data_IF_190700925680
#
_entry.id   IF_190700925680
#
_cell.length_a   1.000
_cell.length_b   1.000
_cell.length_c   1.000
_cell.angle_alpha   90.00
_cell.angle_beta   90.00
_cell.angle_gamma   90.00
#
_symmetry.space_group_name_H-M   'P 1'
#
loop_
_entity.id
_entity.type
_entity.pdbx_description
1 polymer ?
#
# COMPACT_ATOMS: atom_id res chain seq x y z
N UNK A 1 18.26 8.53 2.44
CA UNK A 1 17.97 6.97 2.09
C UNK A 1 16.88 6.56 1.20
N UNK A 2 17.35 5.88 0.10
CA UNK A 2 16.21 5.46 -0.64
C UNK A 2 15.06 4.82 0.04
N UNK A 3 14.23 4.63 -0.49
CA UNK A 3 12.62 3.81 -0.39
C UNK A 3 12.83 2.89 -0.47
N UNK A 4 12.65 1.83 0.49
CA UNK A 4 12.60 0.31 0.22
C UNK A 4 11.59 0.37 -0.34
N UNK A 5 11.01 -0.83 -1.29
CA UNK A 5 9.54 -1.30 -1.38
C UNK A 5 10.32 -3.12 -1.44
N UNK A 6 9.10 -3.66 -0.75
CA UNK A 6 9.36 -4.66 -0.32
C UNK A 6 7.69 -5.68 -1.48
N UNK A 7 7.72 -6.70 -1.60
CA UNK A 7 6.66 -7.71 -1.91
C UNK A 7 5.79 -7.56 -0.61
N UNK A 8 4.72 -8.62 -1.12
CA UNK A 8 3.88 -8.77 0.02
C UNK A 8 4.67 -10.27 0.72
N UNK A 9 4.17 -9.76 2.15
CA UNK A 9 4.69 -10.92 3.08
C UNK A 9 4.25 -12.20 2.98
N UNK A 10 5.12 -13.35 3.08
CA UNK A 10 4.75 -14.94 2.63
C UNK A 10 3.30 -15.50 3.16
N UNK A 11 2.71 -15.03 4.19
CA UNK A 11 1.82 -15.62 5.31
C UNK A 11 0.20 -14.49 4.80
N UNK A 12 0.30 -14.02 3.48
CA UNK A 12 -0.88 -13.08 3.13
C UNK A 12 -1.47 -13.71 1.61
N UNK A 13 -2.30 -14.34 2.06
CA UNK A 13 -3.08 -15.21 0.84
C UNK A 13 -3.43 -14.14 -0.68
N UNK A 14 -2.68 -14.38 -1.14
CA UNK A 14 -2.96 -13.40 -2.76
C UNK A 14 -4.12 -13.28 -2.87
N UNK A 15 -4.48 -12.36 -4.02
CA UNK A 15 -6.39 -12.23 -4.44
C UNK A 15 -6.40 -13.38 -5.45
N UNK A 16 -7.04 -14.05 -5.42
CA UNK A 16 -7.70 -15.18 -6.26
C UNK A 16 -8.21 -14.42 -7.84
N UNK A 17 -7.13 -15.03 -8.56
CA UNK A 17 -7.87 -14.86 -10.26
C UNK A 17 -8.60 -15.67 -10.57
N UNK A 18 -9.99 -14.81 -11.54
CA UNK A 18 -11.24 -15.10 -11.87
C UNK A 18 -12.31 -15.02 -11.28
N UNK A 19 -12.05 -14.78 -9.47
CA UNK A 19 -13.57 -14.57 -8.82
C UNK A 19 -13.87 -13.11 -8.98
N UNK A 20 -14.08 -12.64 -9.98
CA UNK A 20 -14.76 -11.28 -10.39
C UNK A 20 -15.65 -10.49 -9.82
N UNK A 21 -16.80 -11.91 -9.46
CA UNK A 21 -17.56 -11.76 -8.61
C UNK A 21 -17.15 -11.11 -7.51
N UNK A 22 -16.45 -11.60 -6.41
CA UNK A 22 -16.08 -11.33 -5.11
C UNK A 22 -14.97 -10.57 -5.06
N UNK A 23 -13.99 -10.08 -6.10
CA UNK A 23 -13.04 -8.99 -6.08
C UNK A 23 -12.83 -8.14 -5.06
N UNK A 24 -14.10 -7.37 -4.54
CA UNK A 24 -14.24 -6.30 -3.97
C UNK A 24 -13.77 -6.79 -2.44
N UNK A 25 -14.50 -8.29 -2.46
CA UNK A 25 -14.22 -8.93 -0.98
C UNK A 25 -12.83 -9.44 -0.99
N UNK A 26 -12.24 -9.71 -1.35
CA UNK A 26 -10.68 -10.31 -2.01
C UNK A 26 -9.58 -9.12 -1.44
N UNK A 27 -9.91 -8.09 -2.45
CA UNK A 27 -9.01 -6.99 -2.25
C UNK A 27 -9.14 -6.43 -0.56
N UNK A 28 -10.45 -6.23 0.02
CA UNK A 28 -10.61 -5.89 1.32
C UNK A 28 -9.85 -6.76 2.27
N UNK A 29 -10.46 -8.30 2.10
CA UNK A 29 -9.59 -9.21 2.61
C UNK A 29 -8.07 -8.89 2.79
N UNK A 30 -7.20 -9.16 1.71
CA UNK A 30 -5.73 -8.67 1.80
C UNK A 30 -5.48 -7.38 2.06
N UNK A 31 -5.80 -6.42 1.51
CA UNK A 31 -5.81 -5.23 2.59
C UNK A 31 -5.65 -5.28 3.68
N UNK A 32 -7.19 -5.87 4.68
CA UNK A 32 -6.73 -5.67 6.26
C UNK A 32 -5.96 -6.66 6.95
N UNK A 33 -5.68 -7.86 6.30
CA UNK A 33 -4.48 -8.64 6.88
C UNK A 33 -2.88 -8.48 6.04
N UNK A 34 -3.14 -7.80 5.39
CA UNK A 34 -1.66 -6.51 5.20
C UNK A 34 -1.81 -5.60 6.26
N UNK A 35 -2.65 -4.76 6.21
CA UNK A 35 -2.70 -4.08 7.07
C UNK A 35 -2.50 -4.24 8.67
N UNK A 36 -3.11 -5.77 9.17
CA UNK A 36 -3.01 -6.34 10.57
C UNK A 36 -1.44 -6.68 10.22
N UNK A 37 -1.05 -6.86 9.25
CA UNK A 37 0.51 -7.43 9.57
C UNK A 37 1.30 -6.41 9.61
N UNK A 38 1.62 -5.22 8.69
CA UNK A 38 2.22 -3.91 8.61
C UNK A 38 2.13 -3.70 10.32
N UNK A 39 1.10 -3.60 11.04
CA UNK A 39 0.62 -3.14 12.25
C UNK A 39 1.21 -4.05 13.57
N UNK A 40 1.21 -5.15 13.63
CA UNK A 40 2.18 -6.05 14.12
C UNK A 40 4.08 -5.77 13.88
N UNK A 41 4.20 -5.95 12.85
CA UNK A 41 5.59 -5.63 12.63
C UNK A 41 5.87 -4.16 13.13
N UNK A 42 5.40 -3.38 13.18
CA UNK A 42 5.90 -2.19 13.10
C UNK A 42 4.14 -1.27 14.60
N UNK A 43 3.95 -1.49 15.43
CA UNK A 43 2.77 -1.19 16.41
C UNK A 43 2.59 0.21 16.53
N UNK A 44 4.24 1.06 16.84
CA UNK A 44 4.33 1.98 17.07
C UNK A 44 4.50 3.23 15.65
N UNK A 45 4.63 2.80 14.85
CA UNK A 45 4.84 3.12 13.33
C UNK A 45 3.85 4.47 13.14
N UNK A 46 4.09 6.02 13.14
CA UNK A 46 3.18 6.66 12.30
C UNK A 46 2.69 6.41 10.75
N UNK A 47 1.47 6.72 10.87
CA UNK A 47 1.25 6.10 9.45
C UNK A 47 1.06 4.63 8.84
N UNK A 48 1.83 3.47 9.83
CA UNK A 48 2.12 2.19 9.17
C UNK A 48 0.19 1.80 8.80
N UNK A 49 0.51 1.01 7.96
CA UNK A 49 -0.96 0.36 7.39
C UNK A 49 -1.50 1.19 6.57
N UNK A 50 -1.45 2.90 6.17
CA UNK A 50 -1.96 3.29 5.35
C UNK A 50 -1.46 3.55 4.34
N UNK A 51 -2.39 3.04 3.50
CA UNK A 51 -2.46 2.99 2.02
C UNK A 51 -1.65 4.22 0.90
N UNK A 52 -1.25 4.57 -0.05
CA UNK A 52 -0.35 5.42 -0.93
C UNK A 52 -1.23 5.25 -2.12
N UNK A 53 -1.46 5.72 -3.25
CA UNK A 53 -1.92 5.57 -4.23
C UNK A 53 -1.17 6.38 -5.34
N UNK A 54 -0.99 5.88 -6.40
CA UNK A 54 0.17 6.68 -7.61
C UNK A 54 -0.77 6.81 -8.34
N UNK A 55 -1.31 7.57 -9.63
CA UNK A 55 -2.02 6.98 -10.63
C UNK A 55 -1.02 6.65 -11.88
N UNK A 56 -1.18 5.43 -12.53
CA UNK A 56 -0.37 4.71 -13.38
C UNK A 56 -1.34 4.58 -14.87
N UNK A 57 -0.83 5.23 -15.58
CA UNK A 57 -1.95 4.62 -17.07
C UNK A 57 -3.90 5.33 -16.50
N UNK A 58 -4.64 4.02 -16.97
CA UNK A 58 -5.91 4.15 -16.49
C UNK A 58 -6.00 3.76 -14.87
N UNK A 59 -5.09 3.39 -14.58
CA UNK A 59 -5.38 2.51 -13.22
C UNK A 59 -4.39 3.52 -12.52
N UNK A 60 -3.79 2.41 -11.01
CA UNK A 60 -3.18 2.80 -9.83
C UNK A 60 -2.14 1.86 -9.38
N UNK A 61 -1.26 2.31 -9.34
CA UNK A 61 0.31 1.33 -7.89
C UNK A 61 -0.08 2.09 -6.68
N UNK A 62 -0.14 0.99 -6.19
CA UNK A 62 -1.20 1.02 -4.14
C UNK A 62 0.51 0.36 -3.92
N UNK A 63 0.65 1.06 -2.74
CA UNK A 63 2.15 0.99 -1.39
C UNK A 63 1.06 0.81 0.01
N UNK A 64 1.27 0.02 0.75
CA UNK A 64 1.06 0.26 2.70
C UNK A 64 2.39 0.51 2.90
N UNK A 65 2.08 1.82 3.79
CA UNK A 65 3.16 2.03 4.58
C UNK A 65 3.84 0.63 5.96
N UNK A 66 5.18 0.68 5.52
CA UNK A 66 5.21 -0.06 6.95
C UNK A 66 6.78 0.45 8.16
N UNK A 67 7.36 1.52 7.30
CA UNK A 67 7.87 2.13 8.09
C UNK A 67 8.36 3.61 7.72
N UNK A 68 8.87 4.53 8.63
CA UNK A 68 9.29 5.83 7.85
C UNK A 68 10.60 6.15 7.97
N UNK A 69 10.95 5.43 8.93
CA UNK A 69 12.79 5.52 9.00
C UNK A 69 13.19 4.28 9.39
N UNK A 70 14.39 3.69 8.42
CA UNK A 70 13.97 4.12 6.94
C UNK A 70 12.93 4.07 6.48
N UNK A 71 12.68 4.45 5.43
CA UNK A 71 10.73 4.50 4.50
C UNK A 71 11.12 3.02 3.94
N UNK A 72 9.86 2.71 4.01
CA UNK A 72 10.04 1.11 4.07
C UNK A 72 8.26 1.10 3.09
N UNK A 73 8.06 0.37 2.28
CA UNK A 73 6.60 0.53 1.72
C UNK A 73 6.83 -1.20 1.37
N UNK A 74 5.25 -1.75 1.18
CA UNK A 74 4.98 -2.86 0.52
C UNK A 74 3.83 -2.69 -0.88
N UNK A 75 4.47 -3.15 -1.76
CA UNK A 75 3.89 -3.44 -3.01
C UNK A 75 2.76 -3.94 -2.70
N UNK A 76 1.26 -3.12 -2.87
CA UNK A 76 0.12 -4.01 -3.06
C UNK A 76 -0.39 -4.09 -4.02
N UNK A 77 0.05 -5.46 -4.65
CA UNK A 77 -0.66 -6.58 -5.71
C UNK A 77 -2.35 -6.06 -5.45
N UNK A 78 -3.04 -4.68 -5.62
CA UNK A 78 -4.46 -4.76 -5.88
C UNK A 78 -4.26 -4.31 -7.55
N UNK A 79 -5.82 -4.19 -8.13
CA UNK A 79 -6.11 -3.71 -9.42
C UNK A 79 -4.92 -4.85 -10.45
N UNK A 80 -4.58 -3.92 -11.67
CA UNK A 80 -3.89 -4.54 -12.24
C UNK A 80 -2.14 -4.67 -11.64
N UNK A 81 -1.98 -4.31 -10.11
CA UNK A 81 -0.53 -4.51 -9.33
C UNK A 81 0.33 -3.67 -10.21
N UNK A 82 -0.06 -2.38 -10.83
CA UNK A 82 1.01 -1.34 -11.74
C UNK A 82 1.87 -1.11 -10.21
N UNK A 83 3.33 -0.84 -11.35
CA UNK A 83 4.35 -0.70 -10.37
C UNK A 83 4.72 0.97 -10.97
N UNK A 84 5.52 1.81 -9.71
CA UNK A 84 5.09 3.47 -9.86
C UNK A 84 7.06 3.31 -10.49
N UNK A 85 7.02 4.36 -10.97
CA UNK A 85 8.43 4.11 -11.76
C UNK A 85 9.61 4.72 -10.84
N UNK A 86 9.31 5.71 -10.21
CA UNK A 86 10.00 6.37 -9.20
C UNK A 86 9.94 6.28 -7.72
N UNK A 87 8.85 5.26 -7.60
CA UNK A 87 8.64 5.05 -6.07
C UNK A 87 9.86 4.79 -5.05
N UNK A 88 10.89 4.08 -5.45
CA UNK A 88 12.44 4.12 -4.65
C UNK A 88 13.38 5.89 -4.16
N UNK A 89 12.69 6.85 -5.32
CA UNK A 89 12.85 7.83 -5.27
C UNK A 89 12.23 8.89 -4.17
N UNK A 90 10.98 7.93 -3.72
CA UNK A 90 10.10 9.02 -3.05
C UNK A 90 10.40 9.27 -1.46
N UNK A 91 10.09 10.39 -0.62
CA UNK A 91 10.75 10.63 0.36
C UNK A 91 9.58 10.50 1.88
N UNK A 92 9.82 10.41 2.89
CA UNK A 92 8.86 10.85 4.18
C UNK A 92 7.79 11.77 3.50
N UNK A 93 7.96 12.88 3.34
CA UNK A 93 7.16 14.29 2.85
C UNK A 93 6.22 13.95 2.10
N UNK A 94 6.73 13.00 0.79
CA UNK A 94 5.85 12.72 -0.24
C UNK A 94 4.68 11.66 0.33
N UNK A 95 5.04 10.59 1.21
CA UNK A 95 3.96 9.89 1.34
C UNK A 95 3.32 10.51 2.63
N UNK A 96 3.65 11.21 3.00
CA UNK A 96 3.24 12.52 4.36
C UNK A 96 1.79 13.02 3.74
N UNK A 97 2.11 14.07 2.42
CA UNK A 97 0.98 14.18 1.34
C UNK A 97 0.08 13.74 1.14
N UNK A 98 0.49 12.39 0.22
CA UNK A 98 -0.38 11.22 -0.31
C UNK A 98 -1.36 10.85 0.34
N UNK A 99 -0.91 10.64 1.76
CA UNK A 99 -1.95 10.45 3.00
C UNK A 99 -2.68 11.11 3.25
N UNK A 100 -1.88 12.94 3.41
CA UNK A 100 -3.14 13.81 3.72
C UNK A 100 -4.20 13.96 2.69
N UNK A 101 -3.73 13.94 1.56
CA UNK A 101 -4.65 13.85 0.07
C UNK A 101 -5.33 12.72 0.02
N UNK A 102 -5.42 11.59 0.29
CA UNK A 102 -6.12 10.65 0.18
C UNK A 102 -7.49 10.49 1.12
N UNK A 103 -6.91 11.12 2.81
CA UNK A 103 -7.85 11.44 3.91
C UNK A 103 -8.73 12.93 3.77
N UNK A 104 -7.93 13.54 2.98
CA UNK A 104 -9.01 14.98 2.15
C UNK A 104 -9.87 14.59 1.34
N UNK A 105 -10.26 13.33 0.35
CA UNK A 105 -10.71 13.27 -0.75
C UNK A 105 -11.65 12.03 0.13
N UNK A 106 -11.33 11.15 0.94
CA UNK A 106 -12.62 10.19 1.49
C UNK A 106 -13.39 10.97 2.23
N UNK A 107 -12.95 12.48 2.73
CA UNK A 107 -13.93 12.75 3.74
C UNK A 107 -14.80 13.88 3.46
N UNK A 108 -15.04 13.83 1.92
CA UNK A 108 -15.87 14.62 1.19
C UNK A 108 -16.65 13.47 1.08
#
# INVERSE_FOLDING_TARGET
>A
MPCKVYAPPTGIEPIPLGDWQNWQKHEKRYTDDLNKWCKRENPSGKLVGEIVRFPVADGFAAYMVLRLRPLELIHMEIGDAWNFQYIERLTVKDIRKQVQHNQFLASR
#
